data_IF_845173487813
#
_entry.id   IF_845173487813
#
_cell.length_a   1.000
_cell.length_b   1.000
_cell.length_c   1.000
_cell.angle_alpha   90.00
_cell.angle_beta   90.00
_cell.angle_gamma   90.00
#
_symmetry.space_group_name_H-M   'P 1'
#
loop_
_entity.id
_entity.type
_entity.pdbx_description
1 polymer ?
#
# COMPACT_ATOMS: atom_id res chain seq x y z
N UNK A 1 6.62 -42.07 -75.31
CA UNK A 1 6.38 -42.07 -74.61
C UNK A 1 7.43 -42.55 -74.05
N UNK A 2 8.24 -41.64 -72.48
CA UNK A 2 9.17 -41.43 -71.46
C UNK A 2 8.45 -42.00 -70.43
N UNK A 3 9.02 -43.08 -70.02
CA UNK A 3 8.42 -43.86 -68.68
C UNK A 3 8.95 -43.04 -67.65
N UNK A 4 8.29 -42.33 -67.12
CA UNK A 4 9.23 -41.48 -65.30
C UNK A 4 10.11 -42.20 -64.86
N UNK A 5 10.78 -42.76 -64.27
CA UNK A 5 11.04 -44.14 -63.02
C UNK A 5 10.32 -43.29 -61.66
N UNK A 6 10.06 -44.20 -61.22
CA UNK A 6 8.77 -44.59 -60.28
C UNK A 6 10.03 -44.55 -58.59
N UNK A 7 11.50 -44.58 -59.12
CA UNK A 7 12.15 -44.07 -57.77
C UNK A 7 12.56 -42.68 -57.48
N UNK A 8 12.21 -41.86 -59.00
CA UNK A 8 12.50 -40.49 -58.86
C UNK A 8 11.40 -39.69 -58.21
N UNK A 9 9.87 -39.57 -58.44
CA UNK A 9 8.80 -39.93 -57.67
C UNK A 9 8.37 -40.07 -56.54
N UNK A 10 8.77 -40.92 -55.99
CA UNK A 10 8.78 -41.39 -54.35
C UNK A 10 9.50 -40.45 -53.70
N UNK A 11 11.45 -40.00 -54.28
CA UNK A 11 12.38 -39.05 -53.79
C UNK A 11 11.92 -38.11 -53.62
N UNK A 12 10.55 -36.64 -54.82
CA UNK A 12 9.97 -36.04 -55.14
C UNK A 12 9.38 -36.12 -53.90
N UNK A 13 8.10 -36.95 -53.87
CA UNK A 13 7.21 -36.79 -52.29
C UNK A 13 7.54 -36.70 -51.42
N UNK A 14 8.91 -37.52 -50.95
CA UNK A 14 9.69 -37.73 -49.85
C UNK A 14 9.86 -36.42 -48.92
N UNK A 15 10.80 -35.70 -50.27
CA UNK A 15 11.16 -34.01 -49.68
C UNK A 15 10.03 -32.97 -49.50
N UNK A 16 8.84 -33.11 -50.28
CA UNK A 16 8.15 -32.30 -50.22
C UNK A 16 7.13 -32.82 -48.74
N UNK A 17 7.04 -33.76 -48.44
CA UNK A 17 6.54 -34.61 -46.86
C UNK A 17 8.32 -33.60 -45.94
N UNK A 18 8.68 -33.91 -46.08
CA UNK A 18 10.18 -33.50 -45.22
C UNK A 18 9.74 -31.99 -44.58
N UNK A 19 9.82 -31.39 -46.19
CA UNK A 19 9.86 -30.32 -46.08
C UNK A 19 8.54 -29.33 -45.46
N UNK A 20 7.47 -29.94 -45.43
CA UNK A 20 5.95 -29.44 -44.49
C UNK A 20 5.89 -30.08 -43.00
N UNK A 21 7.00 -31.04 -43.22
CA UNK A 21 6.79 -31.67 -41.39
C UNK A 21 7.72 -30.65 -40.76
N UNK A 22 8.69 -29.96 -41.39
CA UNK A 22 10.00 -28.95 -40.86
C UNK A 22 9.14 -27.94 -40.99
N UNK A 23 8.33 -27.57 -41.85
CA UNK A 23 7.53 -26.08 -41.64
C UNK A 23 6.77 -26.29 -40.62
N UNK A 24 6.04 -27.32 -40.06
CA UNK A 24 5.10 -27.46 -39.43
C UNK A 24 5.54 -27.55 -38.08
N UNK A 25 7.22 -28.09 -38.13
CA UNK A 25 7.62 -27.67 -36.31
C UNK A 25 7.98 -26.21 -36.29
N UNK A 26 8.38 -25.73 -37.53
CA UNK A 26 8.91 -24.47 -36.77
C UNK A 26 7.67 -23.49 -36.58
N UNK A 27 6.13 -23.51 -37.33
CA UNK A 27 5.23 -23.11 -36.63
C UNK A 27 4.41 -23.26 -34.80
N UNK A 28 4.46 -24.56 -35.18
CA UNK A 28 4.04 -25.10 -33.77
C UNK A 28 5.54 -24.24 -32.61
N UNK A 29 6.95 -24.45 -32.96
CA UNK A 29 7.66 -23.72 -31.89
C UNK A 29 7.41 -22.21 -31.93
N UNK A 30 7.51 -21.68 -32.98
CA UNK A 30 6.95 -20.49 -33.13
C UNK A 30 5.63 -19.94 -32.37
N UNK A 31 4.54 -20.47 -32.35
CA UNK A 31 4.00 -20.41 -31.65
C UNK A 31 3.49 -20.68 -30.17
N UNK A 32 4.44 -22.30 -29.90
CA UNK A 32 4.81 -21.61 -28.30
C UNK A 32 5.80 -20.87 -28.13
N UNK A 33 6.47 -20.33 -28.44
CA UNK A 33 7.34 -19.19 -27.84
C UNK A 33 5.74 -17.80 -28.03
N UNK A 34 5.01 -17.76 -29.04
CA UNK A 34 4.11 -16.39 -28.67
C UNK A 34 3.10 -16.21 -28.04
N UNK A 35 3.11 -17.78 -27.59
CA UNK A 35 1.85 -17.81 -25.99
C UNK A 35 2.53 -18.23 -25.02
N UNK A 36 4.15 -18.36 -24.80
CA UNK A 36 4.91 -17.97 -23.66
C UNK A 36 4.93 -16.68 -23.33
N UNK A 37 4.83 -15.89 -24.59
CA UNK A 37 4.66 -14.70 -24.21
C UNK A 37 4.11 -13.26 -24.17
N UNK A 38 2.42 -14.46 -24.28
CA UNK A 38 1.16 -13.78 -23.79
C UNK A 38 1.08 -13.74 -22.26
N UNK A 39 1.07 -12.84 -21.72
CA UNK A 39 1.16 -12.64 -20.17
C UNK A 39 -0.28 -13.23 -19.83
N UNK A 40 -0.07 -14.70 -19.11
CA UNK A 40 -1.11 -15.06 -18.41
C UNK A 40 -1.79 -13.86 -17.18
N UNK A 41 -3.09 -13.31 -18.32
CA UNK A 41 -3.95 -12.54 -17.85
C UNK A 41 -4.94 -13.71 -16.58
N UNK A 42 -4.19 -14.00 -15.94
CA UNK A 42 -4.77 -14.90 -14.60
C UNK A 42 -5.68 -13.87 -14.15
N UNK A 43 -6.95 -13.86 -13.66
CA UNK A 43 -7.39 -12.59 -13.11
C UNK A 43 -7.09 -13.49 -11.36
N UNK A 44 -5.55 -12.88 -11.32
CA UNK A 44 -5.16 -13.04 -9.48
C UNK A 44 -5.93 -11.64 -8.92
N UNK A 45 -6.63 -12.50 -8.40
CA UNK A 45 -7.95 -11.87 -7.54
C UNK A 45 -7.16 -11.61 -6.24
N UNK A 46 -6.46 -10.77 -5.97
CA UNK A 46 -5.67 -10.48 -4.49
C UNK A 46 -6.10 -9.47 -3.66
N UNK A 47 -5.99 -9.74 -2.32
CA UNK A 47 -5.86 -8.40 -1.50
C UNK A 47 -5.10 -8.01 -1.05
N UNK A 48 -4.79 -6.38 -1.06
CA UNK A 48 -3.41 -5.74 -0.73
C UNK A 48 -3.90 -5.95 0.83
N UNK A 49 -2.63 -5.94 1.44
CA UNK A 49 -2.59 -5.87 3.19
C UNK A 49 -1.69 -5.08 3.77
N UNK A 50 -2.00 -3.55 4.46
CA UNK A 50 -1.08 -2.20 4.63
C UNK A 50 -1.06 -2.72 6.31
N UNK A 51 -0.09 -2.56 6.97
CA UNK A 51 0.07 -2.72 8.18
C UNK A 51 0.04 -1.16 8.75
N UNK A 52 -0.43 -1.10 9.73
CA UNK A 52 -0.42 -0.12 10.84
C UNK A 52 -0.08 0.23 12.07
N UNK A 53 1.28 -0.32 12.51
CA UNK A 53 1.59 -0.73 14.08
C UNK A 53 2.66 0.24 14.89
N UNK A 54 2.06 0.16 15.86
CA UNK A 54 2.68 1.32 16.94
C UNK A 54 2.48 2.25 16.90
N UNK A 55 3.36 3.59 17.48
CA UNK A 55 2.83 5.02 17.01
C UNK A 55 3.49 5.26 15.50
N UNK A 56 2.01 6.20 14.88
CA UNK A 56 2.04 6.90 13.73
C UNK A 56 2.90 7.89 13.84
N UNK A 57 4.35 7.81 13.42
CA UNK A 57 4.96 8.76 13.23
C UNK A 57 5.12 9.60 11.72
N UNK A 58 5.10 8.75 11.11
CA UNK A 58 5.40 9.02 9.88
C UNK A 58 4.05 8.49 8.59
N UNK A 59 3.76 9.10 7.69
CA UNK A 59 2.60 8.38 6.90
C UNK A 59 3.20 7.89 5.23
N UNK A 60 4.15 8.48 5.14
CA UNK A 60 4.77 8.17 3.69
C UNK A 60 5.13 6.56 3.17
N UNK A 61 5.16 5.68 3.93
CA UNK A 61 5.07 4.16 3.72
C UNK A 61 3.98 3.52 3.41
N UNK A 62 2.93 4.09 4.64
CA UNK A 62 1.73 3.51 4.56
C UNK A 62 0.81 4.39 3.15
N UNK A 63 0.67 5.44 2.90
CA UNK A 63 0.12 6.11 1.95
C UNK A 63 0.62 5.45 0.47
N UNK A 64 2.42 5.78 0.30
CA UNK A 64 2.66 5.12 -0.81
C UNK A 64 2.30 3.44 -1.12
N UNK A 65 1.67 2.36 -0.06
CA UNK A 65 1.35 1.47 -0.51
C UNK A 65 0.04 1.21 -0.53
N UNK A 66 -0.88 1.76 -0.35
CA UNK A 66 -2.52 2.29 -0.84
C UNK A 66 -2.29 3.16 -1.62
N UNK A 67 -1.36 3.88 -2.11
CA UNK A 67 -1.41 3.82 -3.74
C UNK A 67 -0.86 3.02 -4.52
N UNK A 68 -0.08 2.22 -4.10
CA UNK A 68 0.67 1.02 -5.09
C UNK A 68 -0.46 0.01 -5.28
N UNK A 69 -1.15 -0.10 -4.16
CA UNK A 69 -2.57 -0.72 -4.02
C UNK A 69 -3.61 -0.67 -5.02
N UNK A 70 -3.64 0.62 -5.16
CA UNK A 70 -4.92 1.19 -5.55
C UNK A 70 -4.82 1.20 -7.34
N UNK A 71 -3.12 1.29 -7.76
CA UNK A 71 -3.26 1.41 -8.71
C UNK A 71 -2.62 -0.07 -9.65
N UNK A 72 -2.77 -1.23 -8.86
CA UNK A 72 -2.50 -2.72 -9.42
C UNK A 72 -3.66 -2.80 -9.56
N UNK A 73 -4.46 -3.51 -10.46
CA UNK A 73 -5.29 -4.03 -11.23
C UNK A 73 -5.38 -5.46 -10.87
N UNK A 74 -4.78 -5.97 -10.20
CA UNK A 74 -4.25 -7.45 -9.43
C UNK A 74 -5.10 -7.52 -8.14
N UNK A 75 -4.62 -6.29 -7.51
CA UNK A 75 -5.37 -6.27 -6.58
C UNK A 75 -7.12 -5.38 -5.99
N UNK A 76 -8.18 -6.33 -5.40
CA UNK A 76 -9.58 -6.42 -5.55
C UNK A 76 -9.75 -5.33 -4.65
N UNK A 77 -9.44 -5.81 -3.28
CA UNK A 77 -9.46 -4.84 -2.35
C UNK A 77 -8.63 -4.76 -0.84
N UNK A 78 -8.51 -3.86 -0.59
CA UNK A 78 -7.32 -3.19 0.69
C UNK A 78 -7.78 -3.39 1.79
N UNK A 79 -6.92 -4.03 2.89
CA UNK A 79 -7.19 -4.30 4.22
C UNK A 79 -6.08 -3.87 4.96
N UNK A 80 -6.55 -2.66 5.69
CA UNK A 80 -5.60 -1.66 6.68
C UNK A 80 -5.48 -2.51 7.90
N UNK A 81 -4.44 -3.34 8.78
CA UNK A 81 -4.43 -3.93 9.32
C UNK A 81 -3.81 -3.26 10.67
N UNK A 82 -5.10 -2.93 12.00
CA UNK A 82 -4.38 -1.91 12.45
C UNK A 82 -4.23 -2.41 13.98
N UNK A 83 -2.89 -2.34 14.59
CA UNK A 83 -2.45 -2.17 15.76
C UNK A 83 -1.81 -0.97 16.34
N UNK A 84 -2.59 -0.18 16.57
CA UNK A 84 -1.70 1.40 17.07
C UNK A 84 -2.45 2.25 18.12
N UNK A 85 -1.68 2.80 19.00
CA UNK A 85 -2.23 3.54 20.01
C UNK A 85 -2.44 5.14 19.54
N UNK A 86 -2.33 5.28 17.88
CA UNK A 86 -2.33 6.59 17.21
C UNK A 86 -1.00 7.53 17.43
N UNK A 87 -0.84 8.23 17.00
CA UNK A 87 0.49 9.13 17.10
C UNK A 87 0.69 10.61 16.68
N UNK A 88 0.95 10.98 15.83
CA UNK A 88 1.25 12.22 15.32
C UNK A 88 -0.46 12.72 14.41
N UNK A 89 -0.23 14.00 14.79
CA UNK A 89 -1.76 14.38 13.96
C UNK A 89 -1.74 14.25 12.58
N UNK A 90 -0.37 14.66 11.93
CA UNK A 90 -0.06 15.54 10.50
C UNK A 90 -0.22 14.17 9.73
N UNK A 91 0.48 13.02 10.20
CA UNK A 91 0.39 11.77 9.52
C UNK A 91 -0.46 10.71 9.47
N UNK A 92 -1.12 10.77 10.77
CA UNK A 92 -2.67 10.53 10.76
C UNK A 92 -3.99 10.52 9.74
N UNK A 93 -3.71 12.44 10.01
CA UNK A 93 -4.57 12.71 8.80
C UNK A 93 -4.28 12.86 7.31
N UNK A 94 -3.01 12.69 6.74
CA UNK A 94 -2.42 11.87 5.46
C UNK A 94 -3.16 10.72 5.30
N UNK A 95 -2.80 10.01 6.22
CA UNK A 95 -3.13 8.74 5.41
C UNK A 95 -4.46 8.70 5.71
N UNK A 96 -5.29 9.25 6.43
CA UNK A 96 -6.80 8.86 6.85
C UNK A 96 -7.29 9.88 5.35
N UNK A 97 -6.76 10.82 4.88
CA UNK A 97 -7.31 11.60 3.58
C UNK A 97 -6.82 10.70 1.89
N UNK A 98 -5.67 9.76 2.28
CA UNK A 98 -5.72 8.89 0.92
C UNK A 98 -6.50 7.78 1.35
N UNK A 99 -6.56 7.02 2.54
CA UNK A 99 -7.83 6.07 2.74
C UNK A 99 -9.26 6.42 2.54
N UNK A 100 -9.58 7.79 2.43
CA UNK A 100 -11.29 8.65 1.61
C UNK A 100 -10.72 8.47 0.47
N UNK A 101 -9.82 8.97 -0.64
CA UNK A 101 -9.72 8.81 -1.64
C UNK A 101 -9.82 7.69 -2.18
N UNK A 102 -8.62 6.75 -1.66
CA UNK A 102 -8.64 5.37 -2.47
C UNK A 102 -10.04 4.63 -2.49
N UNK A 103 -10.98 4.59 -1.19
CA UNK A 103 -11.69 3.81 -0.97
C UNK A 103 -13.30 3.86 -2.06
N UNK A 104 -13.29 5.30 -3.03
CA UNK A 104 -14.33 5.80 -3.79
C UNK A 104 -13.76 5.08 -4.97
N UNK A 105 -12.90 4.29 -5.58
CA UNK A 105 -12.22 3.29 -6.54
C UNK A 105 -12.00 2.21 -6.03
N UNK A 106 -11.62 2.05 -4.90
CA UNK A 106 -11.36 0.20 -4.68
C UNK A 106 -11.73 0.30 -3.17
N UNK A 107 -12.49 -0.90 -2.88
CA UNK A 107 -13.01 -1.70 -1.40
C UNK A 107 -11.59 -1.26 -0.35
N UNK A 108 -12.07 -0.75 0.90
CA UNK A 108 -11.07 -0.76 1.78
C UNK A 108 -11.72 -1.05 3.34
N UNK A 109 -11.23 -2.28 4.17
CA UNK A 109 -11.40 -2.21 5.36
C UNK A 109 -10.75 -2.16 6.62
N UNK A 110 -10.86 -1.80 7.44
CA UNK A 110 -10.20 -1.96 8.23
C UNK A 110 -10.15 -3.11 9.33
N UNK A 111 -9.02 -3.99 9.84
CA UNK A 111 -9.08 -4.82 10.61
C UNK A 111 -8.37 -4.64 11.73
N UNK A 112 -8.79 -4.27 12.57
CA UNK A 112 -8.29 -3.44 14.61
C UNK A 112 -7.64 -5.06 14.84
N UNK A 113 -6.30 -4.83 15.31
CA UNK A 113 -6.04 -5.85 16.34
C UNK A 113 -6.38 -5.54 18.01
N UNK A 114 -4.77 -5.61 18.71
CA UNK A 114 -5.21 -5.40 20.05
C UNK A 114 -5.58 -4.40 20.33
N UNK A 115 -5.02 -2.94 19.45
CA UNK A 115 -5.38 -1.86 19.88
C UNK A 115 -5.80 -1.03 18.24
N UNK A 116 -6.28 0.21 18.56
CA UNK A 116 -6.25 0.76 17.29
C UNK A 116 -7.58 2.15 17.56
N UNK A 117 -6.52 3.14 18.26
CA UNK A 117 -6.75 4.22 19.26
C UNK A 117 -6.61 5.56 18.72
N UNK A 118 -7.84 6.27 18.39
CA UNK A 118 -6.67 7.84 18.13
C UNK A 118 -6.73 7.58 17.26
N UNK A 119 -5.08 8.31 16.48
CA UNK A 119 -5.39 8.27 14.93
C UNK A 119 -5.14 6.82 14.27
N UNK A 120 -4.93 6.01 15.02
CA UNK A 120 -5.42 4.62 14.22
C UNK A 120 -7.08 4.53 14.17
N UNK A 121 -7.58 4.39 15.25
CA UNK A 121 -9.38 4.60 15.02
C UNK A 121 -9.73 5.65 14.15
N UNK A 122 -8.99 6.73 13.78
CA UNK A 122 -9.32 7.77 13.34
C UNK A 122 -9.19 7.28 11.61
N UNK A 123 -8.02 6.93 11.47
CA UNK A 123 -7.79 5.89 9.68
C UNK A 123 -8.49 4.78 10.00
N UNK A 124 -9.11 4.42 10.78
CA UNK A 124 -10.05 3.28 10.64
C UNK A 124 -11.86 3.54 10.17
N UNK A 125 -11.79 4.68 10.55
CA UNK A 125 -13.24 5.25 10.06
C UNK A 125 -13.52 5.61 8.91
N UNK A 126 -11.97 6.28 8.81
CA UNK A 126 -11.88 6.39 7.02
C UNK A 126 -12.38 5.02 6.04
N UNK A 127 -12.56 4.22 6.68
CA UNK A 127 -12.31 2.97 5.34
C UNK A 127 -14.04 2.34 5.39
N UNK A 128 -14.57 2.05 4.56
CA UNK A 128 -15.87 1.28 4.22
C UNK A 128 -16.36 0.76 4.81
N UNK A 129 -15.82 0.06 6.02
CA UNK A 129 -16.25 -0.87 6.75
C UNK A 129 -15.02 -1.52 7.59
N UNK A 130 -15.39 -1.52 9.10
CA UNK A 130 -14.10 -1.44 10.16
C UNK A 130 -14.56 -2.60 10.97
N UNK A 131 -13.65 -3.66 11.18
CA UNK A 131 -13.78 -4.97 11.81
C UNK A 131 -13.25 -4.83 13.17
N UNK A 132 -13.49 -5.04 14.18
CA UNK A 132 -12.88 -5.30 15.71
C UNK A 132 -12.97 -6.50 16.36
N UNK A 133 -12.23 -7.06 17.48
CA UNK A 133 -12.55 -7.91 18.26
C UNK A 133 -13.29 -7.61 19.43
N UNK A 134 -14.22 -8.53 20.20
CA UNK A 134 -14.50 -7.61 21.65
C UNK A 134 -13.86 -7.45 22.30
N UNK A 135 -12.33 -7.62 22.39
CA UNK A 135 -11.48 -6.98 23.42
C UNK A 135 -10.50 -6.24 22.51
N UNK A 136 -10.74 -5.42 21.44
CA UNK A 136 -9.97 -4.87 20.58
C UNK A 136 -10.23 -3.14 21.76
N UNK A 137 -9.06 -2.70 22.07
CA UNK A 137 -8.96 -1.18 22.64
C UNK A 137 -9.35 -0.28 21.63
N UNK A 138 -9.75 0.75 21.20
CA UNK A 138 -10.44 1.19 20.41
C UNK A 138 -11.13 2.76 20.87
N UNK A 139 -11.15 3.72 20.23
CA UNK A 139 -11.56 5.16 20.50
C UNK A 139 -10.55 5.87 20.97
N UNK A 140 -10.76 6.60 22.29
CA UNK A 140 -9.90 7.80 22.73
C UNK A 140 -9.64 8.90 21.14
N UNK A 141 -10.69 9.04 20.41
CA UNK A 141 -10.80 10.21 19.72
C UNK A 141 -10.29 11.60 20.42
N UNK A 142 -9.22 12.38 19.98
CA UNK A 142 -8.67 13.57 20.21
C UNK A 142 -7.69 13.84 20.17
N UNK A 143 -7.25 15.19 20.73
CA UNK A 143 -6.21 16.33 20.14
C UNK A 143 -5.44 16.03 21.70
N UNK A 144 -4.36 15.97 22.09
CA UNK A 144 -3.60 16.33 23.21
C UNK A 144 -2.01 17.02 23.15
N UNK A 145 -2.13 18.14 23.81
CA UNK A 145 -0.56 18.74 24.05
C UNK A 145 -0.38 19.07 25.13
N UNK A 146 0.58 18.51 25.53
CA UNK A 146 1.07 18.58 26.96
C UNK A 146 2.12 19.29 27.18
N UNK A 147 2.74 20.32 28.19
CA UNK A 147 3.12 21.40 28.30
C UNK A 147 3.82 21.29 29.76
N UNK A 148 5.26 21.28 30.48
CA UNK A 148 4.92 21.16 31.59
C UNK A 148 5.64 22.66 31.87
N UNK A 149 5.59 22.96 32.93
CA UNK A 149 5.53 24.97 33.36
C UNK A 149 6.90 24.79 34.35
N UNK A 150 8.20 25.05 34.25
CA UNK A 150 8.97 25.21 35.30
C UNK A 150 9.74 26.32 35.79
N UNK A 151 8.67 27.59 35.07
CA UNK A 151 8.83 28.53 35.73
C UNK A 151 9.06 29.20 37.30
N UNK A 152 8.23 28.42 37.75
CA UNK A 152 8.40 28.79 39.31
C UNK A 152 8.98 28.05 39.89
N UNK A 153 9.50 26.85 39.48
CA UNK A 153 10.92 26.54 40.05
C UNK A 153 12.20 27.68 39.95
N UNK A 154 12.10 27.72 38.45
CA UNK A 154 13.51 28.17 38.26
C UNK A 154 13.76 30.41 38.98
N UNK A 155 12.04 30.46 38.97
CA UNK A 155 12.29 31.65 40.33
C UNK A 155 12.80 31.36 41.43
N UNK A 156 12.31 30.38 41.78
CA UNK A 156 12.69 29.73 43.24
C UNK A 156 14.50 29.97 43.20
N UNK A 157 15.13 29.45 42.33
CA UNK A 157 16.34 28.80 42.43
C UNK A 157 17.14 30.00 42.01
N UNK A 158 16.43 31.42 41.38
CA UNK A 158 17.47 32.22 41.05
C UNK A 158 17.57 32.85 39.33
N UNK A 159 16.74 31.51 38.65
CA UNK A 159 17.37 31.48 37.42
C UNK A 159 16.38 32.18 36.71
N UNK A 160 16.63 33.39 35.90
CA UNK A 160 15.15 34.40 35.21
C UNK A 160 15.55 34.11 33.52
N UNK A 161 15.21 33.04 32.82
CA UNK A 161 15.25 32.98 31.40
C UNK A 161 15.19 34.04 30.65
N UNK A 162 15.81 34.45 29.98
CA UNK A 162 15.28 35.88 28.76
C UNK A 162 15.10 35.48 27.42
N UNK A 163 13.79 35.87 26.85
CA UNK A 163 13.24 35.43 25.82
C UNK A 163 13.05 36.28 24.68
N UNK A 164 13.85 36.30 23.81
CA UNK A 164 13.61 37.50 22.49
C UNK A 164 12.94 36.80 21.95
N UNK A 165 11.69 37.31 21.57
CA UNK A 165 10.44 36.31 20.36
C UNK A 165 10.41 37.89 19.64
N UNK A 166 10.13 37.28 17.99
CA UNK A 166 9.38 38.17 17.40
C UNK A 166 7.96 37.51 17.08
N UNK A 167 6.73 37.88 17.77
CA UNK A 167 5.53 37.50 17.26
C UNK A 167 4.95 36.29 18.87
N UNK A 168 3.73 37.22 19.15
CA UNK A 168 2.67 36.65 20.35
C UNK A 168 2.89 35.41 20.74
N UNK A 169 3.02 34.35 19.80
CA UNK A 169 2.68 32.65 20.07
C UNK A 169 3.65 32.27 19.86
N UNK A 170 5.28 32.49 19.44
CA UNK A 170 6.46 31.86 19.06
C UNK A 170 6.87 31.01 19.49
N UNK A 171 6.82 31.01 21.35
CA UNK A 171 6.72 30.14 22.08
C UNK A 171 6.43 29.68 23.13
N UNK A 172 4.86 29.35 22.58
CA UNK A 172 3.92 28.28 22.77
C UNK A 172 4.35 27.06 22.93
N UNK A 173 4.11 26.40 24.53
CA UNK A 173 5.01 25.33 25.15
C UNK A 173 6.08 25.43 25.59
N UNK A 174 6.66 26.35 25.34
CA UNK A 174 8.08 26.66 26.25
C UNK A 174 8.26 26.76 27.35
N UNK A 175 8.61 25.86 28.33
CA UNK A 175 8.08 25.53 29.64
C UNK A 175 8.83 26.40 30.64
N UNK A 176 8.97 27.64 30.22
CA UNK A 176 9.50 28.68 31.01
C UNK A 176 8.67 30.02 30.44
N UNK A 177 7.95 29.82 29.82
CA UNK A 177 6.47 31.13 29.60
C UNK A 177 6.03 31.17 30.81
N UNK A 178 5.26 32.50 30.77
CA UNK A 178 4.66 33.01 32.09
C UNK A 178 3.03 32.66 32.03
#
# INVERSE_FOLDING_TARGET
METENPRIRKLSFAKRLLFFMTGLLALVGMLSIILKWIPSQGTDNRIGVVDITGLIQNSQVIVNQIKGFQEDKRIRGIVLRIDSPGGAVGPSQEIYDEVLKTRNGKTIYASMATIAASGGYYIASATNRVFANPGTLTGSIGVIMAFSNVKGLMDKIGLQPEVIKAGKYKDIGSPVRP
#
